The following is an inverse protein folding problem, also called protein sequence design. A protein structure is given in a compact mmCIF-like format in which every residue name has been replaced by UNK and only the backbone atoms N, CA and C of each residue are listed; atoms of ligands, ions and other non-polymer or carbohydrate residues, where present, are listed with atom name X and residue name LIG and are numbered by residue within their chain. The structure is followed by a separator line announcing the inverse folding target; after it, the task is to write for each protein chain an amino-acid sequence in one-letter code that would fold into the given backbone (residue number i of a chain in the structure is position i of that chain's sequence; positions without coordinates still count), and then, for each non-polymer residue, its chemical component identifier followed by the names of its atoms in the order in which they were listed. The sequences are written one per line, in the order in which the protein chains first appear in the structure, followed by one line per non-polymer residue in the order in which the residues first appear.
data_IF_755600876425
#
_entry.id   IF_755600876425
#
_cell.length_a   1.000
_cell.length_b   1.000
_cell.length_c   1.000
_cell.angle_alpha   90.00
_cell.angle_beta   90.00
_cell.angle_gamma   90.00
#
_symmetry.space_group_name_H-M   'P 1'
#
loop_
_entity.id
_entity.type
_entity.pdbx_description
1 polymer ?
#
# COMPACT_ATOMS: atom_id res chain seq x y z
N UNK A 1 -35.95 15.68 -22.37
CA UNK A 1 -35.11 14.93 -21.53
C UNK A 1 -35.08 15.58 -20.52
N UNK A 2 -35.55 14.62 -19.32
CA UNK A 2 -35.66 15.48 -17.91
C UNK A 2 -34.39 15.34 -17.41
N UNK A 3 -34.49 16.57 -16.52
CA UNK A 3 -32.74 16.94 -15.52
C UNK A 3 -32.68 16.07 -14.44
N UNK A 4 -32.40 15.09 -14.68
CA UNK A 4 -32.15 14.45 -13.52
C UNK A 4 -31.36 15.50 -12.18
N UNK A 5 -32.48 15.77 -11.03
CA UNK A 5 -31.77 16.59 -9.98
C UNK A 5 -30.61 15.80 -9.32
N UNK A 6 -29.13 16.80 -9.20
CA UNK A 6 -28.02 15.21 -8.58
C UNK A 6 -28.56 15.21 -7.51
N UNK A 7 -28.58 14.01 -7.02
CA UNK A 7 -28.83 13.49 -5.92
C UNK A 7 -27.76 13.30 -4.83
N UNK A 8 -27.44 14.84 -4.59
CA UNK A 8 -25.98 15.07 -3.41
C UNK A 8 -26.46 14.78 -2.24
N UNK A 9 -28.00 14.77 -1.95
CA UNK A 9 -28.30 13.66 -0.38
C UNK A 9 -27.63 12.25 -0.24
N UNK A 10 -28.13 11.66 -1.58
CA UNK A 10 -28.00 10.08 -1.19
C UNK A 10 -26.24 10.15 -1.57
N UNK A 11 -25.45 10.80 -2.19
CA UNK A 11 -24.23 10.52 -2.41
C UNK A 11 -23.83 10.62 -1.21
N UNK A 12 -23.88 12.15 -0.40
CA UNK A 12 -23.46 12.19 1.01
C UNK A 12 -23.62 11.04 2.02
N UNK A 13 -25.07 10.73 1.91
CA UNK A 13 -25.45 9.54 3.11
C UNK A 13 -24.46 7.92 2.67
N UNK A 14 -24.42 7.73 1.45
CA UNK A 14 -23.68 6.40 1.24
C UNK A 14 -22.23 6.73 1.38
N UNK A 15 -21.77 7.94 0.52
CA UNK A 15 -19.86 8.24 0.51
C UNK A 15 -19.49 8.90 1.82
N UNK A 16 -20.30 9.09 2.57
CA UNK A 16 -20.11 10.17 4.06
C UNK A 16 -19.29 9.86 4.68
N UNK A 17 -20.19 8.49 5.29
CA UNK A 17 -19.28 7.24 6.15
C UNK A 17 -18.06 7.34 5.87
N UNK A 18 -18.17 6.77 4.80
CA UNK A 18 -16.66 6.02 4.16
C UNK A 18 -15.61 6.83 3.79
N UNK A 19 -15.79 8.44 3.43
CA UNK A 19 -14.97 9.17 3.52
C UNK A 19 -14.43 9.60 4.91
N UNK A 20 -15.50 9.82 5.72
CA UNK A 20 -15.13 9.43 7.53
C UNK A 20 -14.00 9.03 7.87
N UNK A 21 -14.47 7.77 7.52
CA UNK A 21 -13.27 6.56 8.53
C UNK A 21 -12.34 6.71 7.30
N UNK A 22 -11.87 7.16 6.25
CA UNK A 22 -10.82 7.29 5.39
C UNK A 22 -10.12 8.69 5.60
N UNK A 23 -10.76 9.48 6.28
CA UNK A 23 -9.61 10.68 6.35
C UNK A 23 -9.63 10.54 8.17
N UNK A 24 -10.34 9.60 8.77
CA UNK A 24 -9.82 9.68 9.88
C UNK A 24 -8.62 8.09 10.79
N UNK A 25 -8.96 7.41 9.52
CA UNK A 25 -8.04 6.35 9.92
C UNK A 25 -6.41 6.08 8.73
N UNK A 26 -6.97 6.80 7.65
CA UNK A 26 -5.64 6.54 6.30
C UNK A 26 -5.20 8.24 6.14
N UNK A 27 -6.19 9.51 5.94
CA UNK A 27 -5.32 10.86 6.19
C UNK A 27 -4.59 11.03 7.33
N UNK A 28 -5.49 10.93 8.32
CA UNK A 28 -4.66 11.31 9.56
C UNK A 28 -3.35 11.11 10.07
N UNK A 29 -3.44 9.53 10.23
CA UNK A 29 -1.76 9.30 10.61
C UNK A 29 -0.65 9.73 9.57
N UNK A 30 -1.38 9.64 8.41
CA UNK A 30 -0.19 10.22 7.19
C UNK A 30 0.39 11.73 7.54
N UNK A 31 -1.06 12.63 7.92
CA UNK A 31 -0.21 13.65 8.35
C UNK A 31 0.78 14.07 9.03
N UNK A 32 0.22 13.15 10.22
CA UNK A 32 0.99 12.86 11.93
C UNK A 32 2.07 12.37 11.41
N UNK A 33 2.53 10.97 10.46
CA UNK A 33 4.08 11.29 9.74
C UNK A 33 4.50 12.10 9.15
N UNK A 34 4.04 12.90 8.26
CA UNK A 34 4.85 14.22 7.87
C UNK A 34 4.86 15.10 9.10
N UNK A 35 4.14 15.13 9.63
CA UNK A 35 4.66 16.28 11.31
C UNK A 35 5.34 15.72 12.00
N UNK A 36 5.68 14.17 11.78
CA UNK A 36 6.69 13.69 12.65
C UNK A 36 8.25 13.32 11.94
N UNK A 37 8.15 13.80 10.54
CA UNK A 37 9.35 14.09 9.51
C UNK A 37 10.37 14.79 9.97
N UNK A 38 9.88 16.12 10.63
CA UNK A 38 10.07 17.33 11.30
C UNK A 38 10.09 17.36 12.35
N UNK A 39 9.76 16.66 12.84
CA UNK A 39 9.54 16.46 15.13
C UNK A 39 10.56 15.30 15.38
N UNK A 40 11.30 15.65 16.21
CA UNK A 40 11.41 14.42 16.90
C UNK A 40 10.39 14.01 18.16
N UNK A 41 9.93 13.07 18.56
CA UNK A 41 8.83 12.84 19.50
C UNK A 41 10.30 12.01 20.63
N UNK A 42 10.22 13.00 21.61
CA UNK A 42 11.43 12.19 22.87
C UNK A 42 9.91 11.80 23.87
N UNK A 43 10.10 10.49 23.50
CA UNK A 43 9.42 9.59 24.68
C UNK A 43 10.00 9.76 26.10
N UNK A 44 11.15 9.83 26.25
CA UNK A 44 12.01 10.05 27.57
C UNK A 44 12.12 11.19 28.34
N UNK A 45 11.23 12.53 27.47
CA UNK A 45 11.17 13.98 28.54
C UNK A 45 9.47 14.21 28.68
N UNK A 46 8.66 13.03 28.53
CA UNK A 46 7.31 13.10 28.87
C UNK A 46 6.45 13.72 27.27
N UNK A 47 6.91 12.94 25.98
CA UNK A 47 5.71 13.28 24.96
C UNK A 47 6.33 14.41 23.91
N UNK A 48 7.40 15.13 24.87
CA UNK A 48 7.67 16.64 24.08
C UNK A 48 7.94 16.50 22.61
N UNK A 49 7.36 17.23 21.80
CA UNK A 49 7.72 17.25 20.06
C UNK A 49 8.64 18.24 20.55
N UNK A 50 10.19 18.16 19.70
CA UNK A 50 10.88 19.09 19.80
C UNK A 50 10.98 19.18 17.85
N UNK A 51 11.08 20.24 17.12
CA UNK A 51 11.34 20.99 16.15
C UNK A 51 12.70 20.60 15.65
N UNK A 52 12.97 19.93 14.67
CA UNK A 52 14.32 19.22 14.09
C UNK A 52 14.66 19.69 12.38
N UNK A 53 13.39 20.32 12.04
CA UNK A 53 13.28 20.34 11.17
C UNK A 53 14.31 20.00 9.53
N UNK A 54 14.86 19.69 8.67
CA UNK A 54 15.31 18.85 8.32
C UNK A 54 16.38 18.28 8.59
N UNK A 55 16.71 18.00 9.65
CA UNK A 55 17.63 17.14 9.99
C UNK A 55 17.32 15.13 9.63
N UNK A 56 16.45 15.08 10.36
CA UNK A 56 16.50 13.25 9.61
C UNK A 56 16.37 13.13 8.58
N UNK A 57 16.32 14.02 7.61
CA UNK A 57 16.48 14.23 6.10
C UNK A 57 17.81 14.00 5.90
N UNK A 58 18.89 14.86 6.52
CA UNK A 58 19.82 14.84 5.87
C UNK A 58 20.82 14.03 6.36
N UNK A 59 20.44 13.83 7.89
CA UNK A 59 20.95 11.92 8.11
C UNK A 59 20.60 10.93 7.68
N UNK A 60 19.36 10.53 7.01
CA UNK A 60 19.24 9.47 6.21
C UNK A 60 19.95 9.86 4.95
N UNK A 61 19.33 10.31 3.99
CA UNK A 61 20.39 11.06 2.73
C UNK A 61 21.71 10.94 2.56
N UNK A 62 22.41 11.68 3.94
CA UNK A 62 23.97 11.38 3.41
C UNK A 62 24.80 10.64 4.57
N UNK A 63 23.83 10.56 5.43
CA UNK A 63 24.77 9.61 6.85
C UNK A 63 25.01 8.13 6.98
N UNK A 64 23.44 7.48 6.60
CA UNK A 64 23.05 6.63 6.47
C UNK A 64 22.97 5.36 5.21
N UNK A 65 23.86 5.26 4.88
CA UNK A 65 24.53 3.70 4.09
C UNK A 65 23.36 2.46 4.06
N UNK A 66 22.64 1.78 5.25
CA UNK A 66 21.58 1.21 5.11
C UNK A 66 20.64 1.18 4.85
N UNK A 67 20.36 2.87 4.74
CA UNK A 67 19.14 3.32 4.42
C UNK A 67 18.98 3.12 2.85
N UNK A 68 20.37 3.66 1.94
CA UNK A 68 19.98 3.49 0.36
C UNK A 68 19.83 1.79 0.21
N UNK A 69 20.89 1.18 1.20
CA UNK A 69 21.29 -0.27 0.51
C UNK A 69 19.65 -0.78 0.61
N UNK A 70 18.61 -0.58 2.01
CA UNK A 70 17.44 -0.87 2.03
C UNK A 70 16.57 -0.46 1.06
N UNK A 71 17.03 0.30 0.30
CA UNK A 71 15.64 1.54 0.09
C UNK A 71 15.91 0.90 -2.00
N UNK A 72 17.19 0.53 -2.17
CA UNK A 72 17.36 -0.28 -3.70
C UNK A 72 17.26 -1.63 -3.62
N UNK A 73 17.47 -2.29 -2.31
CA UNK A 73 16.80 -3.54 -1.95
C UNK A 73 15.17 -3.70 -2.47
N UNK A 74 14.08 -2.41 -1.74
CA UNK A 74 13.00 -2.64 -2.36
C UNK A 74 12.56 -2.11 -2.79
N UNK A 75 13.20 -0.86 -3.84
CA UNK A 75 13.22 -0.97 -5.40
C UNK A 75 13.35 -2.05 -6.10
N UNK A 76 14.01 -3.00 -6.33
CA UNK A 76 14.88 -3.63 -7.13
C UNK A 76 13.59 -4.83 -6.71
N UNK A 77 13.33 -5.31 -5.36
CA UNK A 77 11.79 -5.97 -5.49
C UNK A 77 10.46 -5.69 -5.73
N UNK A 78 10.16 -4.16 -5.76
CA UNK A 78 9.31 -3.54 -6.27
C UNK A 78 8.99 -3.45 -7.98
N UNK A 79 10.50 -3.83 -8.61
CA UNK A 79 10.47 -3.75 -10.14
C UNK A 79 10.50 -5.33 -10.28
N UNK A 80 11.42 -5.83 -10.08
CA UNK A 80 11.76 -7.31 -10.30
C UNK A 80 10.19 -8.55 -10.10
N UNK A 81 10.05 -8.04 -8.95
CA UNK A 81 8.37 -9.08 -8.44
C UNK A 81 7.40 -9.00 -9.75
N UNK A 82 6.79 -7.52 -9.52
CA UNK A 82 5.76 -7.44 -10.91
C UNK A 82 5.90 -8.20 -12.24
N UNK A 83 7.63 -7.90 -12.68
CA UNK A 83 8.43 -8.00 -14.09
C UNK A 83 7.95 -9.56 -14.25
N UNK A 84 8.12 -10.32 -13.06
CA UNK A 84 8.24 -11.85 -13.11
C UNK A 84 6.82 -12.19 -12.63
N UNK A 85 5.84 -11.69 -12.20
CA UNK A 85 4.37 -12.21 -11.64
C UNK A 85 3.51 -11.91 -12.86
N UNK A 86 3.80 -10.83 -13.50
CA UNK A 86 3.06 -10.49 -14.26
C UNK A 86 2.65 -11.21 -15.73
N UNK A 87 4.36 -11.84 -16.19
CA UNK A 87 4.08 -12.76 -17.31
C UNK A 87 3.63 -13.95 -17.20
N UNK A 88 4.19 -14.49 -16.05
CA UNK A 88 3.78 -15.81 -15.07
C UNK A 88 2.30 -16.01 -15.33
N UNK A 89 1.92 -14.47 -14.31
CA UNK A 89 0.15 -14.80 -14.36
C UNK A 89 -0.34 -14.75 -15.83
N UNK A 90 0.16 -13.89 -16.69
CA UNK A 90 -0.38 -14.14 -18.36
C UNK A 90 -0.43 -15.49 -18.92
N UNK A 91 0.93 -15.89 -19.00
CA UNK A 91 1.17 -17.39 -19.56
C UNK A 91 -0.30 -18.34 -18.49
N UNK A 92 -0.41 -18.34 -17.54
CA UNK A 92 -1.19 -19.14 -17.00
C UNK A 92 -2.62 -18.93 -17.43
N UNK A 93 -3.46 -17.43 -17.32
CA UNK A 93 -4.46 -16.92 -17.38
C UNK A 93 -5.08 -17.41 -19.33
N UNK A 94 -3.62 -17.30 -20.41
CA UNK A 94 -3.78 -17.82 -21.53
C UNK A 94 -3.42 -19.51 -21.78
N UNK A 95 -3.14 -19.75 -21.17
CA UNK A 95 -3.63 -21.49 -21.02
C UNK A 95 -4.71 -21.82 -20.85
N UNK A 96 -4.87 -21.28 -19.30
CA UNK A 96 -6.06 -21.68 -18.86
C UNK A 96 -7.95 -21.23 -19.48
N UNK A 97 -7.34 -19.84 -21.01
CA UNK A 97 -7.90 -19.41 -21.62
C UNK A 97 -8.33 -20.42 -22.51
N UNK A 98 -7.74 -21.30 -23.48
CA UNK A 98 -7.17 -22.86 -24.41
C UNK A 98 -8.70 -24.02 -24.04
N UNK A 99 -9.09 -23.77 -23.29
CA UNK A 99 -9.99 -25.16 -22.32
C UNK A 99 -9.15 -25.86 -22.22
N UNK A 100 -8.55 -26.11 -22.08
CA UNK A 100 -7.31 -27.20 -21.50
C UNK A 100 -7.93 -27.96 -20.29
N UNK A 101 -7.75 -29.36 -20.80
CA UNK A 101 -8.62 -30.32 -19.53
C UNK A 101 -8.05 -30.19 -18.35
N UNK A 102 -8.52 -30.35 -17.17
CA UNK A 102 -8.31 -30.01 -15.94
C UNK A 102 -8.10 -28.80 -15.46
N UNK A 103 -8.24 -27.66 -15.99
CA UNK A 103 -8.33 -25.95 -16.06
C UNK A 103 -8.61 -25.54 -14.86
N UNK A 104 -10.16 -26.50 -14.33
CA UNK A 104 -10.32 -26.06 -12.66
C UNK A 104 -9.01 -26.55 -11.26
N UNK A 105 -8.72 -27.91 -11.69
CA UNK A 105 -7.64 -28.32 -10.79
C UNK A 105 -6.56 -27.16 -10.80
N UNK A 106 -5.84 -27.03 -12.02
CA UNK A 106 -5.06 -25.74 -12.12
C UNK A 106 -5.02 -24.16 -11.64
N UNK A 107 -6.12 -24.15 -11.60
CA UNK A 107 -6.93 -22.68 -10.67
C UNK A 107 -6.69 -22.72 -9.96
N UNK A 108 -7.26 -24.06 -8.77
CA UNK A 108 -7.43 -23.60 -7.30
C UNK A 108 -6.09 -24.35 -6.92
N UNK A 109 -5.09 -24.89 -7.26
CA UNK A 109 -3.90 -25.18 -6.59
C UNK A 109 -2.92 -23.81 -6.65
N UNK A 110 -3.07 -23.08 -7.57
CA UNK A 110 -2.51 -21.82 -8.42
C UNK A 110 -2.57 -20.68 -7.19
N UNK A 111 -4.22 -20.57 -6.78
CA UNK A 111 -4.98 -19.68 -6.43
C UNK A 111 -4.84 -20.05 -4.16
N UNK A 112 -4.74 -21.44 -4.18
CA UNK A 112 -4.40 -21.40 -2.71
C UNK A 112 -3.38 -21.03 -1.77
N UNK A 113 -1.96 -21.14 -2.60
CA UNK A 113 -0.98 -20.42 -1.64
C UNK A 113 -1.80 -18.99 -1.44
N UNK A 114 -2.39 -18.36 -2.40
CA UNK A 114 -2.45 -16.70 -2.30
C UNK A 114 -3.31 -16.39 -1.20
N UNK A 115 -4.59 -17.97 -0.84
CA UNK A 115 -5.34 -17.35 0.32
C UNK A 115 -4.29 -17.84 1.62
N UNK A 116 -3.46 -18.49 1.91
CA UNK A 116 -2.63 -18.64 3.21
C UNK A 116 -2.37 -17.43 3.52
N UNK A 117 -2.60 -17.52 4.80
CA UNK A 117 -1.62 -16.26 5.21
C UNK A 117 -0.27 -16.45 5.35
N UNK A 118 0.71 -15.47 5.23
CA UNK A 118 1.64 -15.11 5.41
C UNK A 118 2.83 -15.83 6.37
N UNK A 119 2.22 -15.31 7.47
CA UNK A 119 2.98 -16.27 8.83
C UNK A 119 3.07 -18.07 8.21
N UNK A 120 2.27 -18.01 7.25
CA UNK A 120 2.51 -19.85 6.87
C UNK A 120 2.42 -20.43 5.57
N UNK A 121 2.95 -19.29 4.87
CA UNK A 121 3.79 -19.48 3.72
C UNK A 121 5.05 -19.20 3.72
#
# INVERSE_FOLDING_TARGET
MRRARRPWGSIVLFLGPALCFYFAFIIYPVLVTFFNSVHTLRMDLGMVYEYVGFQHFKEVLFEDEIFWKAARNAMTWAVVAPVVDIPLALVLAFTLHGRVPFARFFRTVWFTPLLMSYPVV
#
